data_IF_998981908200
#
_entry.id   IF_998981908200
#
_cell.length_a   1.000
_cell.length_b   1.000
_cell.length_c   1.000
_cell.angle_alpha   90.00
_cell.angle_beta   90.00
_cell.angle_gamma   90.00
#
_symmetry.space_group_name_H-M   'P 1'
#
loop_
_entity.id
_entity.type
_entity.pdbx_description
1 polymer ?
#
# COMPACT_ATOMS: atom_id res chain seq x y z
N UNK A 1 10.00 0.62 22.22
CA UNK A 1 10.54 0.31 21.39
C UNK A 1 11.37 -0.24 20.45
N UNK A 2 11.13 -0.67 19.42
CA UNK A 2 11.85 -1.95 18.46
C UNK A 2 11.63 -1.49 17.01
N UNK A 3 13.03 -1.48 16.57
CA UNK A 3 13.55 -1.79 15.25
C UNK A 3 13.16 -2.69 14.57
N UNK A 4 11.83 -2.38 13.50
CA UNK A 4 11.64 -3.67 12.62
C UNK A 4 11.88 -3.56 10.68
N UNK A 5 12.62 -4.54 10.47
CA UNK A 5 13.19 -4.31 9.03
C UNK A 5 12.03 -4.65 8.46
N UNK A 6 11.49 -3.78 7.55
CA UNK A 6 10.49 -3.54 6.52
C UNK A 6 10.70 -4.97 5.36
N UNK A 7 9.54 -5.93 5.20
CA UNK A 7 9.75 -6.85 4.07
C UNK A 7 10.66 -5.95 2.84
N UNK A 8 11.13 -6.86 2.29
CA UNK A 8 12.30 -6.10 0.92
C UNK A 8 10.93 -5.89 -0.11
N UNK A 9 11.11 -4.49 -0.69
CA UNK A 9 10.66 -4.12 -1.91
C UNK A 9 10.71 -5.41 -2.82
N UNK A 10 9.55 -5.89 -3.36
CA UNK A 10 9.21 -6.82 -4.20
C UNK A 10 9.66 -6.13 -5.47
N UNK A 11 11.14 -6.77 -6.04
CA UNK A 11 11.49 -6.59 -7.17
C UNK A 11 10.78 -6.84 -8.37
N UNK A 12 9.48 -7.15 -8.16
CA UNK A 12 8.66 -7.68 -9.49
C UNK A 12 8.58 -6.59 -11.11
N UNK A 13 8.95 -5.06 -10.71
CA UNK A 13 9.42 -4.51 -11.63
C UNK A 13 10.16 -4.84 -12.93
N UNK A 14 10.69 -6.00 -12.77
CA UNK A 14 11.89 -6.28 -13.67
C UNK A 14 11.18 -7.63 -14.49
N UNK A 15 9.90 -8.29 -14.04
CA UNK A 15 9.05 -9.50 -14.31
C UNK A 15 7.73 -9.40 -14.98
N UNK A 16 7.84 -9.06 -16.36
CA UNK A 16 7.12 -9.48 -17.19
C UNK A 16 5.66 -10.10 -16.82
N UNK A 17 4.71 -9.67 -16.53
CA UNK A 17 3.18 -9.95 -16.63
C UNK A 17 2.92 -11.63 -16.94
N UNK A 18 3.57 -11.93 -18.30
CA UNK A 18 3.79 -13.32 -18.66
C UNK A 18 4.76 -14.41 -17.86
N UNK A 19 5.75 -13.78 -17.01
CA UNK A 19 6.69 -14.74 -16.03
C UNK A 19 6.15 -14.86 -15.02
N UNK A 20 5.12 -14.03 -14.72
CA UNK A 20 3.66 -13.93 -12.97
C UNK A 20 3.32 -15.44 -13.06
N UNK A 21 3.01 -15.52 -14.59
CA UNK A 21 1.83 -16.57 -14.60
C UNK A 21 2.34 -17.91 -14.81
N UNK A 22 3.85 -18.04 -15.26
CA UNK A 22 4.91 -19.18 -15.66
C UNK A 22 5.26 -20.21 -14.78
N UNK A 23 5.86 -19.38 -13.17
CA UNK A 23 6.05 -19.78 -12.06
C UNK A 23 5.22 -20.16 -10.71
N UNK A 24 4.08 -20.34 -11.03
CA UNK A 24 3.28 -20.79 -10.14
C UNK A 24 3.80 -22.19 -10.55
N UNK A 25 4.13 -22.84 -11.45
CA UNK A 25 4.28 -24.70 -11.79
C UNK A 25 6.07 -25.01 -11.55
N UNK A 26 6.81 -24.06 -10.85
CA UNK A 26 8.19 -24.44 -10.01
C UNK A 26 8.78 -23.68 -9.29
N UNK A 27 8.11 -23.93 -7.79
CA UNK A 27 8.88 -24.23 -7.16
C UNK A 27 9.36 -25.02 -5.66
N UNK A 28 10.58 -25.26 -6.28
CA UNK A 28 11.56 -25.76 -5.59
C UNK A 28 12.82 -25.28 -5.84
N UNK A 29 13.98 -24.09 -5.17
CA UNK A 29 15.18 -24.45 -4.65
C UNK A 29 15.45 -23.47 -4.50
N UNK A 30 15.66 -23.08 -2.91
CA UNK A 30 16.00 -21.98 -2.18
C UNK A 30 16.22 -20.11 -2.23
N UNK A 31 15.22 -19.71 -0.96
CA UNK A 31 14.97 -18.39 -0.85
C UNK A 31 15.79 -17.57 -0.63
N UNK A 32 16.86 -17.87 -0.75
CA UNK A 32 18.36 -16.62 -0.41
C UNK A 32 18.89 -16.07 -1.06
N UNK A 33 18.71 -15.98 -2.12
CA UNK A 33 19.57 -15.25 -3.57
C UNK A 33 18.62 -14.20 -4.43
N UNK A 34 18.62 -13.10 -3.54
CA UNK A 34 18.05 -11.68 -4.25
C UNK A 34 18.28 -10.66 -3.26
N UNK A 35 18.93 -10.60 -2.35
CA UNK A 35 19.03 -9.38 -1.08
C UNK A 35 19.88 -8.95 -0.92
N UNK A 36 19.94 -7.72 -2.24
CA UNK A 36 20.95 -6.23 -2.14
C UNK A 36 20.36 -5.32 -3.03
N UNK A 37 20.05 -4.57 -2.18
CA UNK A 37 20.02 -3.58 -1.02
C UNK A 37 19.31 -2.18 -0.65
N UNK A 38 18.38 -2.51 0.71
CA UNK A 38 17.25 -1.17 0.80
C UNK A 38 16.93 -1.47 2.32
N UNK A 39 17.77 -1.68 3.07
CA UNK A 39 17.64 -1.53 4.57
C UNK A 39 16.71 -0.18 5.52
N UNK A 40 15.63 -0.46 5.12
CA UNK A 40 14.32 0.22 5.15
C UNK A 40 13.61 -0.31 6.88
N UNK A 41 14.10 0.65 7.96
CA UNK A 41 13.38 0.16 9.37
C UNK A 41 12.53 0.65 10.10
N UNK A 42 11.49 0.36 10.43
CA UNK A 42 10.64 0.94 10.96
C UNK A 42 10.65 0.98 12.33
N UNK A 43 10.00 2.12 13.55
CA UNK A 43 9.96 1.83 14.84
C UNK A 43 8.40 1.15 15.35
N UNK A 44 8.45 0.22 15.91
CA UNK A 44 7.51 -0.79 16.26
C UNK A 44 7.18 0.00 17.69
N UNK A 45 6.12 -0.10 18.43
CA UNK A 45 5.77 -0.35 19.66
C UNK A 45 6.02 -1.81 20.23
N UNK A 46 6.65 -1.61 21.33
CA UNK A 46 6.58 -3.22 21.96
C UNK A 46 5.59 -2.98 22.77
N UNK A 47 4.77 -2.38 23.20
CA UNK A 47 3.55 -2.42 24.13
C UNK A 47 2.51 -3.01 24.11
N UNK A 48 1.59 -3.84 25.00
CA UNK A 48 1.08 -4.97 25.05
C UNK A 48 -0.44 -4.26 24.28
N UNK A 49 -0.61 -4.70 23.17
CA UNK A 49 -1.97 -4.01 22.44
C UNK A 49 -3.19 -4.15 23.33
N UNK A 50 -3.19 -4.41 24.36
CA UNK A 50 -4.25 -3.70 25.57
C UNK A 50 -4.01 -2.43 25.94
N UNK A 51 -2.88 -1.83 25.75
CA UNK A 51 -2.26 -0.29 26.02
C UNK A 51 -2.46 0.61 25.03
N UNK A 52 -2.68 0.20 23.76
CA UNK A 52 -2.50 0.66 22.39
C UNK A 52 -3.69 1.86 22.24
N UNK A 53 -4.60 2.15 22.90
CA UNK A 53 -5.60 2.52 23.07
C UNK A 53 -5.46 3.99 23.50
N UNK A 54 -4.56 3.99 24.27
CA UNK A 54 -4.06 5.40 25.21
C UNK A 54 -3.30 6.15 24.10
N UNK A 55 -2.54 5.37 22.82
CA UNK A 55 -1.52 6.36 22.39
C UNK A 55 -2.11 7.04 21.20
N UNK A 56 -3.54 6.99 20.69
CA UNK A 56 -3.68 7.65 19.64
C UNK A 56 -4.59 8.92 20.12
N UNK A 57 -3.83 9.73 20.67
CA UNK A 57 -4.26 11.20 20.86
C UNK A 57 -3.01 11.51 19.42
N UNK A 58 -3.72 11.54 18.04
CA UNK A 58 -3.50 11.86 17.33
C UNK A 58 -3.11 13.30 17.29
N UNK A 59 -1.99 13.77 17.09
CA UNK A 59 -1.84 15.02 17.80
C UNK A 59 -2.07 16.25 16.58
N UNK A 60 -2.55 16.05 15.36
CA UNK A 60 -2.88 16.91 15.09
C UNK A 60 -4.25 16.56 14.19
N UNK A 61 -4.72 17.68 13.46
CA UNK A 61 -6.74 16.70 12.82
C UNK A 61 -6.01 16.65 11.37
N UNK A 62 -4.94 17.04 10.90
CA UNK A 62 -4.05 16.86 9.28
C UNK A 62 -3.54 15.25 9.69
N UNK A 63 -2.84 15.01 10.79
CA UNK A 63 -2.25 13.84 10.63
C UNK A 63 -3.74 12.31 11.00
N UNK A 64 -4.67 12.90 11.39
CA UNK A 64 -5.77 12.21 11.55
C UNK A 64 -6.41 11.63 9.90
N UNK A 65 -6.78 13.04 9.35
CA UNK A 65 -7.05 12.49 8.28
C UNK A 65 -6.24 12.09 7.00
N UNK A 66 -4.85 12.29 6.94
CA UNK A 66 -3.97 11.63 6.83
C UNK A 66 -4.34 10.16 7.10
N UNK A 67 -4.29 9.29 8.05
CA UNK A 67 -4.19 8.26 8.82
C UNK A 67 -5.69 7.67 8.17
N UNK A 68 -6.54 8.60 7.98
CA UNK A 68 -8.21 7.88 7.48
C UNK A 68 -8.39 7.88 6.28
N UNK A 69 -7.60 8.36 5.48
CA UNK A 69 -7.17 8.44 4.35
C UNK A 69 -6.37 7.17 3.99
N UNK A 70 -5.11 7.03 4.46
CA UNK A 70 -4.78 5.56 4.27
C UNK A 70 -5.50 4.65 4.63
N UNK A 71 -6.10 3.82 5.63
CA UNK A 71 -7.05 3.35 5.73
C UNK A 71 -8.19 2.89 5.48
N UNK A 72 -8.97 3.92 3.87
CA UNK A 72 -9.75 4.05 3.36
C UNK A 72 -9.13 3.65 2.07
N UNK A 73 -7.88 3.98 1.18
CA UNK A 73 -7.00 3.76 0.27
C UNK A 73 -6.82 1.98 0.45
N UNK A 74 -6.40 2.18 1.81
CA UNK A 74 -5.56 0.39 1.87
C UNK A 74 -6.90 -0.66 1.80
N UNK A 75 -8.23 -0.19 2.43
CA UNK A 75 -9.20 -1.12 2.24
C UNK A 75 -9.48 -1.60 1.11
N UNK A 76 -9.85 -0.59 0.33
CA UNK A 76 -10.33 -0.48 -1.25
C UNK A 76 -9.41 -1.60 -2.06
N UNK A 77 -8.25 -1.09 -1.94
CA UNK A 77 -6.58 -2.16 -1.93
C UNK A 77 -6.83 -3.58 -1.70
N UNK A 78 -7.15 -4.19 -0.38
CA UNK A 78 -7.34 -5.01 -0.08
C UNK A 78 -8.66 -5.61 -0.42
N UNK A 79 -9.73 -5.34 -0.81
CA UNK A 79 -11.01 -5.38 -1.34
C UNK A 79 -10.17 -6.13 -2.68
N UNK A 80 -9.55 -5.05 -3.63
CA UNK A 80 -9.82 -5.92 -4.84
C UNK A 80 -8.32 -7.03 -5.00
N UNK A 81 -7.95 -7.94 -3.92
CA UNK A 81 -7.22 -8.33 -3.71
C UNK A 81 -5.43 -8.35 -3.86
N UNK A 82 -5.17 -7.01 -3.65
CA UNK A 82 -4.07 -6.28 -3.48
C UNK A 82 -3.31 -5.74 -4.42
N UNK A 83 -3.88 -5.08 -5.76
CA UNK A 83 -3.38 -4.64 -6.62
C UNK A 83 -5.13 -3.79 -6.93
N UNK A 84 -4.20 -2.49 -7.96
CA UNK A 84 -5.73 -2.01 -8.50
C UNK A 84 -5.00 -1.18 -9.58
N UNK A 85 -5.68 -0.42 -10.33
CA UNK A 85 -5.29 0.13 -11.48
C UNK A 85 -5.68 1.72 -11.29
N UNK A 86 -5.12 2.20 -11.27
CA UNK A 86 -5.92 4.16 -11.45
C UNK A 86 -6.57 4.42 -11.57
N UNK A 87 -7.15 3.78 -12.74
CA UNK A 87 -8.57 4.63 -12.91
C UNK A 87 -9.47 3.99 -12.41
N UNK A 88 -9.53 2.62 -11.78
CA UNK A 88 -10.27 1.82 -10.97
C UNK A 88 -9.89 2.51 -9.55
N UNK A 89 -9.00 3.08 -8.92
CA UNK A 89 -8.90 3.57 -7.74
C UNK A 89 -9.45 5.03 -7.69
N UNK A 90 -9.38 6.01 -8.69
CA UNK A 90 -9.72 7.27 -8.77
C UNK A 90 -11.37 7.17 -8.73
N UNK A 91 -11.91 6.15 -9.65
CA UNK A 91 -13.53 5.65 -9.71
C UNK A 91 -14.12 5.56 -8.29
N UNK A 92 -12.73 4.85 -7.29
CA UNK A 92 -13.92 4.51 -6.11
C UNK A 92 -13.29 5.45 -5.32
N UNK A 93 -12.45 5.91 -5.35
CA UNK A 93 -12.43 7.51 -4.75
C UNK A 93 -13.43 8.76 -4.86
N UNK A 94 -13.82 8.83 -6.27
CA UNK A 94 -14.95 9.72 -6.74
C UNK A 94 -16.45 9.57 -6.13
N UNK A 95 -16.69 8.37 -6.39
CA UNK A 95 -17.72 7.56 -5.62
C UNK A 95 -17.61 8.07 -4.09
N UNK A 96 -16.70 7.92 -3.31
CA UNK A 96 -16.58 8.79 -1.78
C UNK A 96 -16.34 10.25 -1.72
N UNK A 97 -16.08 10.81 -3.12
CA UNK A 97 -16.28 12.20 -2.88
C UNK A 97 -15.05 12.75 -2.21
N UNK A 98 -13.84 11.96 -2.38
CA UNK A 98 -12.21 12.45 -2.11
C UNK A 98 -11.52 13.06 -3.50
N UNK A 99 -12.24 13.11 -4.49
CA UNK A 99 -11.81 14.04 -5.77
C UNK A 99 -11.26 15.08 -5.46
N UNK A 100 -11.75 15.96 -4.86
CA UNK A 100 -11.88 17.60 -5.47
C UNK A 100 -11.49 18.29 -3.64
N UNK A 101 -12.13 17.36 -2.68
CA UNK A 101 -12.34 18.52 -1.63
C UNK A 101 -11.91 18.03 -0.42
N UNK A 102 -10.47 17.25 -0.26
CA UNK A 102 -9.95 16.81 1.09
C UNK A 102 -8.81 17.72 1.87
N UNK A 103 -9.79 18.34 2.98
CA UNK A 103 -8.80 18.90 3.66
C UNK A 103 -7.23 18.72 4.01
N UNK A 104 -6.75 17.43 3.43
CA UNK A 104 -5.27 17.39 2.75
C UNK A 104 -4.69 18.34 2.10
N UNK A 105 -5.54 18.02 0.70
CA UNK A 105 -5.00 18.55 -0.68
C UNK A 105 -5.43 17.89 -1.80
N UNK A 106 -4.78 17.87 -2.69
CA UNK A 106 -4.80 16.89 -4.19
C UNK A 106 -4.69 16.02 -4.08
N UNK A 107 -5.24 14.77 -4.43
CA UNK A 107 -5.87 13.27 -4.43
C UNK A 107 -4.34 12.90 -4.87
N UNK A 108 -3.21 13.19 -5.72
CA UNK A 108 -2.56 13.34 -6.65
C UNK A 108 -1.30 13.21 -5.30
N UNK A 109 -1.35 14.57 -4.76
CA UNK A 109 -0.11 14.55 -3.87
C UNK A 109 0.06 14.09 -2.87
N UNK A 110 -1.19 13.57 -2.36
CA UNK A 110 -1.66 12.57 -1.19
C UNK A 110 -1.03 11.33 -1.52
N UNK A 111 -1.00 10.68 -2.48
CA UNK A 111 -1.05 9.18 -3.66
C UNK A 111 0.62 9.21 -3.75
N UNK A 112 1.24 10.47 -3.96
CA UNK A 112 2.51 10.18 -4.01
C UNK A 112 3.12 10.36 -2.91
N UNK A 113 3.07 11.30 -1.77
CA UNK A 113 2.93 11.21 -0.33
C UNK A 113 2.89 9.81 0.33
N UNK A 114 2.07 9.11 -0.02
CA UNK A 114 1.89 7.41 0.16
C UNK A 114 2.97 6.78 -0.42
N UNK A 115 2.74 6.66 -1.59
CA UNK A 115 4.03 6.18 -2.03
C UNK A 115 5.46 6.68 -1.56
N UNK A 116 6.03 7.78 -1.14
CA UNK A 116 6.75 8.38 -0.74
C UNK A 116 7.23 7.23 0.76
N UNK A 117 5.63 7.09 1.55
CA UNK A 117 6.07 7.10 2.67
C UNK A 117 6.14 5.31 3.09
N UNK A 118 6.33 4.75 1.30
CA UNK A 118 5.87 3.58 1.70
C UNK A 118 4.48 2.88 1.73
N UNK A 119 3.64 3.35 1.68
CA UNK A 119 2.36 2.75 2.15
C UNK A 119 1.73 2.07 0.76
N UNK A 120 2.56 2.30 -0.35
CA UNK A 120 1.84 2.21 -1.44
C UNK A 120 3.33 1.78 -2.49
N UNK A 121 2.64 0.86 -3.74
CA UNK A 121 3.92 0.68 -4.93
C UNK A 121 3.23 1.02 -5.94
N UNK A 122 4.11 1.47 -6.71
CA UNK A 122 3.33 1.85 -8.01
C UNK A 122 4.05 1.64 -8.95
N UNK A 123 3.86 0.94 -9.84
CA UNK A 123 3.53 0.07 -11.28
C UNK A 123 3.52 0.62 -12.12
N UNK A 124 4.23 0.46 -13.30
CA UNK A 124 4.18 0.95 -14.80
C UNK A 124 3.75 -0.65 -15.39
N UNK A 125 2.53 -0.10 -16.15
CA UNK A 125 1.51 -1.26 -16.82
C UNK A 125 2.34 -1.08 -18.21
N UNK A 126 2.75 -2.07 -18.66
CA UNK A 126 3.75 -2.96 -19.79
C UNK A 126 2.46 -2.70 -21.51
N UNK A 127 1.69 -3.19 -20.50
CA UNK A 127 0.55 -4.19 -21.32
C UNK A 127 -0.16 -2.62 -22.44
N UNK A 128 -0.17 -1.46 -22.06
CA UNK A 128 -1.11 -1.03 -22.89
C UNK A 128 0.12 -0.06 -23.80
N UNK A 129 0.34 -0.66 -24.63
CA UNK A 129 0.96 -0.06 -25.66
C UNK A 129 -0.19 1.23 -26.54
N UNK A 130 0.87 2.45 -26.91
CA UNK A 130 0.92 3.59 -27.49
C UNK A 130 -0.30 4.68 -26.65
N UNK A 131 0.61 5.97 -26.16
CA UNK A 131 0.25 7.30 -26.09
C UNK A 131 -0.77 7.39 -24.56
N UNK A 132 -0.86 7.01 -23.85
CA UNK A 132 -1.40 7.00 -22.29
C UNK A 132 -0.65 6.20 -21.24
N UNK A 133 0.42 7.62 -21.20
CA UNK A 133 1.36 6.89 -20.13
C UNK A 133 1.48 7.23 -18.71
N UNK A 134 0.30 8.10 -18.21
CA UNK A 134 -0.38 8.36 -17.20
C UNK A 134 -1.16 7.28 -16.49
N UNK A 135 -2.52 6.86 -17.71
CA UNK A 135 -3.23 5.69 -16.72
C UNK A 135 -2.94 4.24 -16.49
N UNK A 136 -2.05 3.81 -17.10
CA UNK A 136 -1.46 2.83 -16.85
C UNK A 136 -0.69 2.62 -16.26
N UNK A 137 -0.78 3.20 -14.58
CA UNK A 137 -0.24 2.71 -13.20
C UNK A 137 -0.88 1.44 -12.51
N UNK A 138 -0.53 0.61 -11.78
CA UNK A 138 -0.76 -0.46 -10.98
C UNK A 138 -0.63 0.26 -9.38
N UNK A 139 -1.46 0.30 -8.72
CA UNK A 139 -0.76 0.36 -7.39
C UNK A 139 -0.62 -1.09 -6.52
N UNK A 140 0.01 -1.42 -5.70
CA UNK A 140 0.32 -2.68 -4.82
C UNK A 140 0.14 -2.01 -3.89
N UNK A 141 0.17 -2.64 -2.51
CA UNK A 141 0.45 -3.03 -0.67
C UNK A 141 2.03 -3.05 -0.95
N UNK A 142 2.28 -1.88 -0.18
CA UNK A 142 3.62 -1.55 -0.20
C UNK A 142 4.48 -2.01 1.09
N UNK A 143 5.41 -2.08 1.57
CA UNK A 143 6.05 -3.05 2.24
C UNK A 143 5.78 -2.36 3.89
N UNK A 144 5.61 -1.32 4.07
CA UNK A 144 5.46 -0.74 5.34
C UNK A 144 3.62 -1.33 5.30
N UNK A 145 2.88 -0.70 4.34
CA UNK A 145 1.26 -1.18 4.80
C UNK A 145 1.58 -2.74 4.89
N UNK A 146 2.07 -3.82 4.58
CA UNK A 146 1.85 -5.08 5.05
C UNK A 146 2.69 -5.13 6.33
N UNK A 147 3.38 -4.43 6.68
CA UNK A 147 3.83 -4.40 8.47
C UNK A 147 2.89 -3.62 9.61
N UNK A 148 2.52 -2.72 9.05
CA UNK A 148 1.22 -1.99 9.98
C UNK A 148 -0.01 -2.57 9.80
N UNK A 149 -0.24 -3.56 9.23
CA UNK A 149 -1.61 -3.26 9.17
C UNK A 149 -2.09 -4.57 8.53
N UNK A 150 -2.48 -5.83 9.52
CA UNK A 150 -3.21 -6.89 9.05
C UNK A 150 -3.91 -7.04 8.05
N UNK A 151 -4.30 -7.66 7.27
CA UNK A 151 -5.01 -7.76 6.19
C UNK A 151 -6.42 -8.82 6.92
N UNK A 152 -6.15 -9.38 8.09
CA UNK A 152 -7.51 -9.78 8.94
C UNK A 152 -7.69 -9.12 9.05
N UNK A 153 -7.15 -8.12 10.14
CA UNK A 153 -8.09 -7.10 11.08
C UNK A 153 -8.42 -5.92 10.03
N UNK A 154 -7.88 -5.50 8.92
CA UNK A 154 -8.85 -4.87 7.99
C UNK A 154 -9.93 -4.79 7.41
N UNK A 155 -9.98 -6.54 7.28
CA UNK A 155 -11.29 -6.99 7.13
C UNK A 155 -12.25 -7.49 8.11
N UNK A 156 -11.95 -7.53 9.48
CA UNK A 156 -12.78 -7.04 10.61
C UNK A 156 -13.24 -5.81 9.99
N UNK A 157 -12.29 -4.70 10.64
CA UNK A 157 -12.44 -3.68 10.14
C UNK A 157 -13.67 -3.15 9.14
N UNK A 158 -13.65 -3.19 7.90
CA UNK A 158 -14.60 -2.85 6.98
C UNK A 158 -16.06 -3.56 7.45
N UNK A 159 -15.70 -4.90 8.14
CA UNK A 159 -17.30 -5.70 8.47
C UNK A 159 -18.01 -4.49 9.36
N UNK A 160 -17.01 -4.15 9.62
CA UNK A 160 -17.75 -3.53 11.26
C UNK A 160 -18.26 -2.26 11.30
N UNK A 161 -17.68 -1.41 9.94
CA UNK A 161 -18.25 0.05 9.88
C UNK A 161 -19.28 -0.20 8.68
#
# INVERSE_FOLDING_TARGET
MELVELPYKNNRGHMSTSRLRKNQNSQIHNPFSMSHLNKSWILCSILDPKYSDLIFDIPTIKEGVFSGMIMTILSILIMNGGEISNELLARYLSQLQMDNDTSIGNLDKTLKEMVKKGYLEKIKDNITSSNEEEKGYIYLLGPRGKTEIDPKSLTAFIKKV
#
